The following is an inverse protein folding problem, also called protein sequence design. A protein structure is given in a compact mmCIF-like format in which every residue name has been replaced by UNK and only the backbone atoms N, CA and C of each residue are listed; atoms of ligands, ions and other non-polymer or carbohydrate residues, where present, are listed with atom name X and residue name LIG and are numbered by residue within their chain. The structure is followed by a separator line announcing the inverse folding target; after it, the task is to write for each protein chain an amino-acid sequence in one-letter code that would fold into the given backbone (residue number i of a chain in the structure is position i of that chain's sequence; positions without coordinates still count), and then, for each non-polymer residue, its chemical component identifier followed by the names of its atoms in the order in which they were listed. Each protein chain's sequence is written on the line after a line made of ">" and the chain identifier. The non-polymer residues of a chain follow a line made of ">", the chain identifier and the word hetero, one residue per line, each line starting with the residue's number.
data_IF_226041960218
#
_entry.id   IF_226041960218
#
_cell.length_a   1.000
_cell.length_b   1.000
_cell.length_c   1.000
_cell.angle_alpha   90.00
_cell.angle_beta   90.00
_cell.angle_gamma   90.00
#
_symmetry.space_group_name_H-M   'P 1'
#
loop_
_entity.id
_entity.type
_entity.pdbx_description
1 polymer ?
#
# COMPACT_ATOMS: atom_id res chain seq x y z
N UNK A 1 -23.22 0.11 -9.68
CA UNK A 1 -22.36 1.16 -10.50
C UNK A 1 -21.93 1.92 -9.92
N UNK A 2 -23.12 3.11 -9.32
CA UNK A 2 -22.47 4.56 -8.87
C UNK A 2 -21.74 4.41 -7.91
N UNK A 3 -21.51 3.66 -6.54
CA UNK A 3 -21.38 3.33 -5.39
C UNK A 3 -19.54 3.06 -5.38
N UNK A 4 -19.85 2.14 -6.76
CA UNK A 4 -18.47 1.32 -7.29
C UNK A 4 -17.26 3.05 -7.91
N UNK A 5 -18.33 3.53 -8.84
CA UNK A 5 -17.39 4.76 -9.24
C UNK A 5 -17.22 5.71 -8.18
N UNK A 6 -18.33 6.12 -7.09
CA UNK A 6 -17.89 7.38 -5.90
C UNK A 6 -16.73 6.64 -5.30
N UNK A 7 -16.59 5.36 -4.35
CA UNK A 7 -15.61 4.71 -4.02
C UNK A 7 -14.48 4.74 -5.13
N UNK A 8 -14.00 4.76 -6.06
CA UNK A 8 -12.88 4.98 -7.21
C UNK A 8 -12.34 6.72 -7.29
N UNK A 9 -13.67 7.56 -7.02
CA UNK A 9 -13.27 8.34 -7.12
C UNK A 9 -12.70 9.08 -5.99
N UNK A 10 -13.38 8.72 -4.94
CA UNK A 10 -12.51 9.09 -3.59
C UNK A 10 -11.26 8.23 -3.03
N UNK A 11 -11.13 7.55 -3.39
CA UNK A 11 -9.63 6.66 -3.47
C UNK A 11 -8.88 7.71 -4.40
N UNK A 12 -9.05 7.66 -6.12
CA UNK A 12 -8.05 7.60 -6.40
C UNK A 12 -7.96 9.43 -7.05
N UNK A 13 -9.05 10.23 -6.95
CA UNK A 13 -9.13 11.42 -7.11
C UNK A 13 -9.12 12.52 -5.45
N UNK A 14 -9.96 12.28 -4.76
CA UNK A 14 -10.48 13.08 -4.03
C UNK A 14 -9.06 12.92 -2.44
N UNK A 15 -9.02 11.91 -2.12
CA UNK A 15 -8.49 11.77 -1.07
C UNK A 15 -6.79 11.96 -1.94
N UNK A 16 -6.11 11.91 -2.58
CA UNK A 16 -4.96 12.28 -3.08
C UNK A 16 -4.32 13.76 -3.13
N UNK A 17 -6.07 14.68 -3.55
CA UNK A 17 -5.50 15.73 -4.03
C UNK A 17 -5.46 16.60 -2.41
N UNK A 18 -6.53 15.97 -1.27
CA UNK A 18 -6.21 16.48 0.14
C UNK A 18 -5.20 15.89 0.64
N UNK A 19 -4.40 14.83 -0.22
CA UNK A 19 -3.10 14.64 0.89
C UNK A 19 -2.15 16.05 -0.12
N UNK A 20 -2.07 15.71 -1.17
CA UNK A 20 -0.69 16.64 -2.03
C UNK A 20 -1.33 18.42 -1.52
N UNK A 21 -2.09 18.86 -1.32
CA UNK A 21 -2.62 20.62 -0.46
C UNK A 21 -2.32 20.19 0.64
N UNK A 22 -2.29 18.94 1.42
CA UNK A 22 -1.91 19.08 2.97
C UNK A 22 -0.53 19.32 2.95
N UNK A 23 -0.29 17.87 2.66
CA UNK A 23 1.91 17.90 2.12
C UNK A 23 2.56 18.71 2.04
N UNK A 24 1.85 19.81 1.46
CA UNK A 24 2.68 21.21 1.42
C UNK A 24 2.73 22.58 2.65
N UNK A 25 1.99 22.07 3.19
CA UNK A 25 1.62 22.95 4.74
C UNK A 25 2.43 22.29 5.81
N UNK A 26 3.13 21.16 5.71
CA UNK A 26 3.37 20.64 7.18
C UNK A 26 4.90 20.65 7.30
N UNK A 27 4.99 21.82 8.15
CA UNK A 27 6.18 22.40 8.77
C UNK A 27 6.09 22.73 10.25
N UNK A 28 5.39 22.18 11.16
CA UNK A 28 5.21 21.92 12.17
C UNK A 28 4.61 21.22 13.07
N UNK A 29 5.01 21.02 13.91
CA UNK A 29 4.70 19.39 14.61
C UNK A 29 2.77 19.33 14.80
N UNK A 30 2.07 20.46 15.38
CA UNK A 30 0.85 20.66 15.36
C UNK A 30 0.68 20.34 14.02
N UNK A 31 0.88 20.98 13.15
CA UNK A 31 0.23 20.62 11.19
C UNK A 31 0.56 18.98 10.99
N UNK A 32 1.43 18.43 11.48
CA UNK A 32 2.03 17.13 11.23
C UNK A 32 1.01 16.48 11.98
N UNK A 33 0.61 16.39 12.80
CA UNK A 33 -0.20 15.49 13.97
C UNK A 33 -1.62 15.70 13.28
N UNK A 34 -1.92 17.05 12.93
CA UNK A 34 -3.23 17.55 12.05
C UNK A 34 -3.28 16.20 10.86
N UNK A 35 -2.47 16.87 10.08
CA UNK A 35 -2.28 16.17 8.77
C UNK A 35 -2.13 14.36 8.93
N UNK A 36 -1.82 13.86 9.83
CA UNK A 36 -2.20 11.94 10.53
C UNK A 36 -3.32 12.15 10.47
N UNK A 37 -3.90 12.81 11.52
CA UNK A 37 -5.73 12.73 11.69
C UNK A 37 -6.61 12.78 10.39
N UNK A 38 -5.96 13.55 9.43
CA UNK A 38 -7.01 14.16 8.44
C UNK A 38 -6.83 12.78 7.63
N UNK A 39 -5.62 12.43 7.36
CA UNK A 39 -5.69 10.74 6.57
C UNK A 39 -5.94 9.40 7.12
N UNK A 40 -5.85 9.21 8.72
CA UNK A 40 -7.05 8.64 9.49
C UNK A 40 -8.05 8.73 8.86
N UNK A 41 -8.34 9.47 9.15
CA UNK A 41 -9.97 9.82 8.70
C UNK A 41 -10.58 9.42 7.77
N UNK A 42 -9.49 10.26 6.40
CA UNK A 42 -9.97 9.58 4.97
C UNK A 42 -9.86 8.09 4.54
N UNK A 43 -9.11 7.63 5.35
CA UNK A 43 -8.74 6.09 5.13
C UNK A 43 -10.24 5.44 5.46
N UNK A 44 -10.63 5.58 7.51
CA UNK A 44 -11.66 5.31 7.88
C UNK A 44 -12.99 5.59 6.91
N UNK A 45 -13.24 6.64 6.61
CA UNK A 45 -14.08 6.74 4.98
C UNK A 45 -14.00 5.67 4.29
N UNK A 46 -12.42 5.37 3.73
CA UNK A 46 -12.42 4.62 2.28
C UNK A 46 -13.30 3.59 2.85
N UNK A 47 -12.65 2.77 4.35
CA UNK A 47 -12.85 1.82 4.36
C UNK A 47 -14.50 1.68 4.95
N UNK A 48 -14.71 2.60 5.53
CA UNK A 48 -16.54 2.44 5.62
C UNK A 48 -17.61 2.51 4.66
N UNK A 49 -16.90 2.94 3.11
CA UNK A 49 -18.12 2.93 2.38
C UNK A 49 -17.46 2.01 1.90
N UNK A 50 -16.46 1.54 1.25
CA UNK A 50 -16.40 0.18 0.77
C UNK A 50 -16.87 -1.05 1.99
N UNK A 51 -16.95 -1.46 3.03
CA UNK A 51 -17.60 -2.27 4.05
C UNK A 51 -19.19 -1.91 3.36
N UNK A 52 -20.02 -0.84 3.25
CA UNK A 52 -21.14 -0.56 3.23
C UNK A 52 -21.08 -1.03 1.54
N UNK A 53 -20.81 -0.65 0.75
CA UNK A 53 -20.63 -1.38 -0.79
C UNK A 53 -20.85 -2.97 -0.60
N UNK A 54 -19.70 -3.71 -0.30
CA UNK A 54 -19.79 -5.24 0.36
C UNK A 54 -20.76 -5.36 0.85
N UNK A 55 -21.37 -4.56 1.64
CA UNK A 55 -22.36 -5.49 2.26
C UNK A 55 -23.96 -5.29 2.03
N UNK A 56 -23.94 -3.74 1.14
CA UNK A 56 -25.50 -3.14 0.70
C UNK A 56 -25.31 -4.47 -0.91
N UNK A 57 -24.67 -5.00 -1.48
CA UNK A 57 -24.47 -5.69 -2.94
C UNK A 57 -23.98 -7.24 -2.35
N UNK A 58 -24.19 -7.48 -1.24
CA UNK A 58 -23.76 -8.39 -0.81
C UNK A 58 -22.90 -9.31 -1.82
N UNK A 59 -21.24 -8.29 -1.74
CA UNK A 59 -20.05 -9.49 -2.55
C UNK A 59 -19.82 -10.17 -1.77
N UNK A 60 -19.24 -11.27 -1.95
CA UNK A 60 -18.73 -12.72 -1.70
C UNK A 60 -17.03 -12.40 -1.30
N UNK A 61 -17.07 -11.80 -0.56
CA UNK A 61 -15.68 -12.00 0.25
C UNK A 61 -14.65 -12.88 -0.51
N UNK A 62 -14.86 -13.78 -1.06
CA UNK A 62 -14.07 -14.80 -1.35
C UNK A 62 -13.76 -14.04 -3.38
N UNK A 63 -14.68 -13.64 -3.69
CA UNK A 63 -14.34 -12.68 -5.06
C UNK A 63 -13.83 -11.38 -4.92
N UNK A 64 -13.26 -11.17 -3.41
CA UNK A 64 -12.81 -9.98 -3.14
C UNK A 64 -10.90 -10.51 -2.45
N UNK A 65 -10.96 -12.19 -2.78
CA UNK A 65 -9.58 -13.02 -2.17
C UNK A 65 -9.44 -12.86 -0.90
N UNK A 66 -10.58 -13.54 -0.24
CA UNK A 66 -10.48 -13.79 1.16
C UNK A 66 -10.68 -15.31 1.02
N UNK A 67 -9.60 -15.96 0.58
CA UNK A 67 -9.23 -17.41 0.53
C UNK A 67 -7.09 -17.28 0.60
N UNK A 68 -7.38 -18.76 1.20
CA UNK A 68 -6.24 -19.75 1.72
C UNK A 68 -5.25 -19.54 0.17
N UNK A 69 -4.14 -18.76 0.23
CA UNK A 69 -2.86 -19.44 -0.64
C UNK A 69 -2.49 -20.70 -0.76
N UNK A 70 -2.83 -21.29 -1.56
CA UNK A 70 -2.12 -22.44 -2.61
C UNK A 70 -1.09 -22.44 -3.43
N UNK A 71 -0.40 -23.48 -3.48
CA UNK A 71 1.00 -23.75 -4.32
C UNK A 71 0.30 -24.12 -6.06
N UNK A 72 -1.21 -24.79 -5.43
CA UNK A 72 -1.96 -25.51 -6.73
C UNK A 72 -2.66 -24.38 -7.24
N UNK A 73 -2.96 -23.28 -6.77
CA UNK A 73 -3.48 -21.95 -7.21
C UNK A 73 -3.02 -21.50 -7.74
N UNK A 74 -1.78 -20.91 -7.98
CA UNK A 74 -0.48 -20.54 -8.37
C UNK A 74 -0.19 -21.44 -9.91
N UNK A 75 -0.10 -22.26 -9.64
CA UNK A 75 0.43 -23.46 -10.85
C UNK A 75 -0.75 -23.53 -11.73
N UNK A 76 -2.28 -23.41 -11.31
CA UNK A 76 -3.59 -23.79 -11.99
C UNK A 76 -3.77 -22.65 -13.04
N UNK A 77 -3.63 -21.49 -12.12
CA UNK A 77 -4.34 -20.27 -13.20
C UNK A 77 -3.06 -19.88 -14.08
N UNK A 78 -4.18 -19.01 -14.93
CA UNK A 78 -3.54 -19.22 -16.49
C UNK A 78 -3.19 -17.56 -16.99
N UNK A 79 -3.46 -17.19 -15.84
CA UNK A 79 -3.38 -15.32 -15.61
C UNK A 79 -2.27 -14.68 -16.35
N UNK A 80 -0.81 -15.41 -16.25
CA UNK A 80 0.28 -15.09 -16.70
C UNK A 80 1.14 -16.37 -17.46
N UNK A 81 2.16 -16.58 -17.76
CA UNK A 81 3.62 -17.22 -18.37
C UNK A 81 4.05 -17.83 -17.23
N UNK A 82 4.42 -18.91 -17.07
CA UNK A 82 4.85 -19.91 -15.81
C UNK A 82 6.24 -19.16 -15.09
N UNK A 83 6.73 -18.18 -16.53
CA UNK A 83 8.00 -18.00 -15.87
C UNK A 83 7.70 -16.38 -14.98
N UNK A 84 6.71 -15.66 -15.70
CA UNK A 84 6.52 -14.60 -14.91
C UNK A 84 5.29 -15.07 -13.84
N UNK A 85 4.98 -15.75 -13.30
CA UNK A 85 4.67 -16.67 -12.01
C UNK A 85 5.70 -16.92 -10.95
N UNK A 86 6.15 -17.48 -11.71
CA UNK A 86 7.73 -17.77 -10.71
C UNK A 86 8.30 -16.44 -10.16
N UNK A 87 8.78 -15.22 -10.86
CA UNK A 87 9.06 -14.81 -10.82
C UNK A 87 8.72 -13.27 -9.53
N UNK A 88 7.18 -13.41 -10.13
CA UNK A 88 6.04 -12.83 -8.58
C UNK A 88 6.47 -13.68 -7.79
N UNK A 89 6.42 -14.96 -7.75
CA UNK A 89 6.56 -15.76 -6.34
C UNK A 89 7.91 -15.65 -5.67
N UNK A 90 9.18 -15.58 -6.61
CA UNK A 90 10.20 -14.87 -6.05
C UNK A 90 10.45 -14.20 -5.51
N UNK A 91 10.25 -12.93 -6.04
CA UNK A 91 10.61 -11.83 -5.25
C UNK A 91 9.54 -11.50 -4.31
N UNK A 92 8.41 -12.12 -4.10
CA UNK A 92 8.04 -11.89 -2.99
C UNK A 92 8.51 -12.70 -1.86
N UNK A 93 8.88 -14.16 -1.79
CA UNK A 93 10.19 -15.04 -0.81
C UNK A 93 11.19 -13.59 -0.31
N UNK A 94 11.81 -12.98 -2.08
CA UNK A 94 12.90 -12.60 -1.44
C UNK A 94 12.56 -10.99 -0.66
N UNK A 95 11.45 -10.79 -0.83
CA UNK A 95 10.95 -9.75 0.06
C UNK A 95 10.38 -9.59 1.91
N UNK A 96 10.10 -11.09 1.74
CA UNK A 96 10.16 -11.62 3.28
C UNK A 96 11.46 -11.80 3.63
N UNK A 97 12.35 -12.39 3.04
CA UNK A 97 13.83 -12.77 3.71
C UNK A 97 14.15 -11.36 3.91
N UNK A 98 14.37 -10.60 3.00
CA UNK A 98 15.12 -8.95 3.08
C UNK A 98 14.47 -8.25 4.06
N UNK A 99 13.01 -8.67 4.21
CA UNK A 99 12.37 -7.45 5.51
C UNK A 99 12.81 -8.39 6.88
N UNK A 100 13.01 -9.48 6.81
CA UNK A 100 13.03 -10.40 8.47
C UNK A 100 14.86 -10.38 8.46
N UNK A 101 15.93 -10.23 7.36
CA UNK A 101 16.89 -9.67 7.11
C UNK A 101 17.01 -8.41 8.29
N UNK A 102 15.88 -7.11 7.63
CA UNK A 102 16.75 -5.70 7.65
C UNK A 102 16.12 -5.84 9.46
N UNK A 103 15.69 -6.88 9.84
CA UNK A 103 14.98 -7.13 11.26
C UNK A 103 15.76 -7.50 12.21
N UNK A 104 17.03 -8.46 11.74
CA UNK A 104 18.26 -9.12 12.47
C UNK A 104 18.87 -8.67 12.51
N UNK A 105 19.19 -7.66 11.33
CA UNK A 105 20.63 -6.43 11.42
C UNK A 105 20.22 -5.61 12.39
N UNK A 106 19.15 -5.19 12.81
CA UNK A 106 18.43 -4.06 13.79
C UNK A 106 19.04 -4.91 15.42
N UNK A 107 18.18 -5.77 15.85
CA UNK A 107 18.37 -6.61 16.62
C UNK A 107 20.01 -6.80 16.63
N UNK A 108 20.61 -7.15 16.11
CA UNK A 108 22.24 -7.20 16.40
C UNK A 108 22.68 -5.62 16.42
N UNK A 109 21.97 -4.58 16.50
CA UNK A 109 22.71 -3.08 16.50
C UNK A 109 23.42 -2.46 15.00
N UNK A 110 23.42 -3.31 14.33
CA UNK A 110 23.79 -2.94 12.92
C UNK A 110 22.93 -1.39 12.36
N UNK A 111 23.52 -0.41 11.82
CA UNK A 111 22.72 0.71 11.00
C UNK A 111 22.45 0.56 9.66
N UNK A 112 21.49 0.34 9.42
CA UNK A 112 21.05 -0.72 7.90
C UNK A 112 21.30 1.02 6.98
N UNK A 113 20.32 1.93 6.99
CA UNK A 113 20.17 3.05 6.20
C UNK A 113 21.35 4.34 6.30
N UNK A 114 21.70 4.60 5.13
CA UNK A 114 22.71 5.54 5.16
C UNK A 114 21.78 6.89 5.43
N UNK A 115 22.62 7.62 5.69
CA UNK A 115 22.25 9.24 6.43
C UNK A 115 21.77 10.12 5.09
N UNK A 116 21.66 9.94 3.74
CA UNK A 116 21.54 10.41 2.69
C UNK A 116 19.92 10.18 1.88
N UNK A 117 19.51 10.96 1.76
CA UNK A 117 18.29 10.88 0.77
C UNK A 117 17.22 10.33 0.85
N UNK A 118 16.53 10.53 1.86
CA UNK A 118 14.95 10.16 1.79
C UNK A 118 14.71 11.51 0.96
N UNK A 119 14.21 11.51 -0.09
CA UNK A 119 13.43 12.58 -0.65
C UNK A 119 12.08 13.59 0.39
N UNK A 120 12.65 15.03 0.19
CA UNK A 120 12.10 15.81 1.37
C UNK A 120 10.38 15.52 1.50
N UNK A 121 9.84 14.81 0.47
CA UNK A 121 8.05 14.79 0.62
C UNK A 121 7.88 13.94 1.30
N UNK A 122 8.85 12.68 1.59
CA UNK A 122 8.69 11.96 2.09
C UNK A 122 9.40 11.86 3.84
N UNK A 123 10.74 12.80 3.54
CA UNK A 123 11.03 12.95 4.98
C UNK A 123 9.73 13.66 5.60
N UNK A 124 9.20 14.87 5.52
CA UNK A 124 8.08 15.69 6.07
C UNK A 124 7.00 14.32 6.82
N UNK A 125 6.86 13.36 6.42
CA UNK A 125 5.70 12.72 6.97
C UNK A 125 6.37 12.05 7.92
N UNK A 126 7.41 11.80 8.57
CA UNK A 126 8.16 10.62 9.28
C UNK A 126 8.07 11.86 10.53
N UNK A 127 7.28 10.95 11.49
CA UNK A 127 7.47 11.84 12.95
C UNK A 127 8.53 12.14 13.87
N UNK A 128 8.79 13.14 14.16
CA UNK A 128 9.68 13.84 15.11
C UNK A 128 9.82 13.61 16.54
N UNK A 129 8.26 13.70 17.18
CA UNK A 129 7.86 13.70 18.58
C UNK A 129 7.10 12.58 18.99
N UNK A 130 7.03 12.31 20.20
CA UNK A 130 6.65 10.93 20.81
C UNK A 130 5.54 11.22 20.02
N UNK A 131 4.51 12.42 20.33
CA UNK A 131 2.68 12.71 20.10
C UNK A 131 2.80 12.39 18.20
N UNK A 132 3.32 12.92 17.53
CA UNK A 132 3.41 12.75 16.24
C UNK A 132 3.68 10.93 15.61
N UNK A 133 4.57 10.30 16.62
CA UNK A 133 4.93 8.86 16.44
C UNK A 133 3.30 8.07 16.34
N UNK A 134 2.58 8.80 17.69
CA UNK A 134 1.53 7.68 17.75
C UNK A 134 0.16 8.13 16.88
N UNK A 135 0.36 9.16 16.10
CA UNK A 135 -0.91 8.89 15.04
C UNK A 135 -0.26 8.93 13.83
N UNK A 136 0.82 8.96 13.87
CA UNK A 136 1.82 7.97 12.87
C UNK A 136 1.54 6.78 12.41
N UNK A 137 1.87 6.19 13.55
CA UNK A 137 0.99 4.91 13.71
C UNK A 137 -0.13 4.35 13.40
N UNK A 138 -1.15 5.04 14.13
CA UNK A 138 -2.43 5.03 13.48
C UNK A 138 -2.77 5.11 12.02
N UNK A 139 -2.57 6.25 11.43
CA UNK A 139 -2.29 6.36 9.88
C UNK A 139 -1.80 5.41 9.31
N UNK A 140 -0.51 4.79 9.77
CA UNK A 140 -0.13 3.77 8.97
C UNK A 140 -1.17 2.25 9.01
N UNK A 141 -1.23 2.56 10.08
CA UNK A 141 -1.83 0.92 10.23
C UNK A 141 -3.15 1.01 9.48
N UNK A 142 -3.79 2.39 9.52
CA UNK A 142 -5.04 2.31 9.03
C UNK A 142 -4.97 2.28 7.28
N UNK A 143 -4.06 2.67 6.98
CA UNK A 143 -3.35 3.19 5.18
C UNK A 143 -3.26 1.84 4.53
N UNK A 144 -2.49 0.39 5.62
CA UNK A 144 -2.06 -0.60 5.90
C UNK A 144 -3.46 -1.40 5.31
N UNK A 145 -3.98 -1.15 5.91
CA UNK A 145 -5.39 -2.48 5.87
C UNK A 145 -6.19 -1.71 4.68
N UNK A 146 -6.20 -0.49 4.43
CA UNK A 146 -7.00 0.16 3.32
C UNK A 146 -6.50 0.01 2.26
N UNK A 147 -4.99 -0.31 2.10
CA UNK A 147 -4.32 -0.52 0.80
C UNK A 147 -4.30 -2.34 0.43
N UNK A 148 -4.29 -2.60 1.77
CA UNK A 148 -4.19 -4.00 0.85
C UNK A 148 -5.56 -5.25 0.73
N UNK A 149 -6.59 -4.32 1.56
CA UNK A 149 -8.32 -5.01 1.70
C UNK A 149 -9.15 -4.08 0.66
N UNK A 150 -8.99 -3.14 0.57
CA UNK A 150 -9.58 -2.37 -0.59
C UNK A 150 -8.79 -1.88 -1.51
N UNK A 151 -7.69 -0.80 -2.24
CA UNK A 151 -7.23 -0.68 -3.30
C UNK A 151 -7.17 -1.84 -4.27
N UNK A 152 -6.28 -2.90 -4.11
CA UNK A 152 -6.00 -3.78 -4.90
C UNK A 152 -7.20 -4.76 -5.68
N UNK A 153 -7.94 -5.37 -4.25
CA UNK A 153 -9.31 -6.09 -4.96
C UNK A 153 -10.01 -5.64 -5.10
N UNK A 154 -10.28 -4.59 -4.71
CA UNK A 154 -11.38 -3.74 -5.18
C UNK A 154 -11.20 -2.67 -6.27
N UNK A 155 -9.70 -2.40 -7.03
CA UNK A 155 -9.51 -1.99 -8.21
C UNK A 155 -10.05 -3.50 -9.07
N UNK A 156 -9.59 -4.26 -8.99
CA UNK A 156 -9.13 -5.84 -9.96
C UNK A 156 -10.93 -6.12 -9.96
N UNK A 157 -11.60 -5.97 -9.21
CA UNK A 157 -12.97 -6.65 -8.73
C UNK A 157 -13.45 -5.59 -9.40
N UNK A 158 -13.40 -3.88 -9.78
CA UNK A 158 -13.89 -2.80 -10.55
C UNK A 158 -13.93 -3.42 -11.83
N UNK A 159 -12.56 -3.29 -12.42
CA UNK A 159 -12.15 -3.66 -13.80
C UNK A 159 -12.59 -4.97 -14.33
N UNK A 160 -12.81 -6.06 -13.73
CA UNK A 160 -12.92 -7.27 -13.79
C UNK A 160 -14.71 -7.37 -14.24
N UNK A 161 -15.96 -6.79 -13.41
CA UNK A 161 -17.43 -6.22 -12.73
C UNK A 161 -17.66 -5.64 -13.55
N UNK A 162 -17.44 -4.27 -14.06
CA UNK A 162 -17.73 -2.94 -14.45
C UNK A 162 -17.28 -2.54 -15.45
N UNK A 163 -16.27 -2.78 -15.86
CA UNK A 163 -15.12 -2.41 -17.16
C UNK A 163 -15.34 -3.49 -18.23
N UNK A 164 -15.31 -4.91 -17.09
CA UNK A 164 -15.62 -5.98 -18.63
C UNK A 164 -13.76 -5.94 -19.02
N UNK A 165 -12.80 -6.00 -18.15
CA UNK A 165 -11.81 -6.13 -18.67
C UNK A 165 -10.66 -7.56 -17.54
N UNK A 166 -10.96 -8.43 -18.45
CA UNK A 166 -10.50 -9.78 -18.36
C UNK A 166 -9.00 -10.48 -18.59
N UNK A 167 -8.39 -9.10 -19.38
CA UNK A 167 -6.79 -9.34 -19.45
C UNK A 167 -6.05 -9.06 -18.04
N UNK A 168 -5.28 -10.28 -17.78
CA UNK A 168 -4.53 -9.97 -16.65
C UNK A 168 -3.16 -8.41 -16.71
N UNK A 169 -2.63 -8.74 -17.97
CA UNK A 169 -2.02 -7.48 -18.56
C UNK A 169 -2.21 -6.65 -18.15
N UNK A 170 -3.46 -6.30 -18.67
CA UNK A 170 -3.90 -5.16 -18.68
C UNK A 170 -5.16 -4.74 -17.03
N UNK A 171 -5.67 -6.21 -16.50
CA UNK A 171 -5.55 -5.76 -15.13
C UNK A 171 -4.61 -5.30 -14.30
N UNK A 172 -3.24 -5.65 -14.26
CA UNK A 172 -2.42 -5.21 -13.44
C UNK A 172 -1.74 -3.70 -13.65
N UNK A 173 -1.51 -3.37 -15.24
CA UNK A 173 -1.28 -2.09 -15.59
C UNK A 173 -2.19 -1.22 -15.11
N UNK A 174 -3.39 -2.03 -15.14
CA UNK A 174 -4.55 -0.54 -14.91
C UNK A 174 -4.95 0.24 -13.38
N UNK A 175 -3.91 -1.38 -12.44
CA UNK A 175 -4.26 -1.32 -10.79
C UNK A 175 -2.79 -0.24 -10.80
N UNK A 176 -1.58 -0.54 -11.47
CA UNK A 176 -0.66 0.45 -11.00
C UNK A 176 -0.93 1.59 -11.25
N UNK A 177 -1.55 1.74 -12.31
CA UNK A 177 -1.75 3.07 -12.90
C UNK A 177 -2.92 4.33 -11.92
N UNK A 178 -3.58 3.31 -11.33
CA UNK A 178 -4.20 4.05 -10.45
C UNK A 178 -3.68 4.20 -9.04
N UNK A 179 -3.05 2.90 -8.73
CA UNK A 179 -1.84 3.11 -7.29
C UNK A 179 -1.14 3.91 -7.35
N UNK A 180 -0.59 4.23 -8.39
CA UNK A 180 0.31 5.44 -8.76
C UNK A 180 -0.18 6.55 -8.58
N UNK A 181 -1.55 6.69 -9.37
CA UNK A 181 -2.67 8.29 -8.74
C UNK A 181 -3.31 8.00 -7.57
N UNK A 182 -3.43 7.32 -6.52
CA UNK A 182 -3.64 7.39 -5.21
C UNK A 182 -1.93 7.69 -4.18
N UNK A 183 -0.94 8.13 -4.98
CA UNK A 183 -0.04 8.47 -4.51
C UNK A 183 0.84 9.84 -4.61
N UNK A 184 -0.34 10.77 -5.25
CA UNK A 184 -0.28 11.87 -5.59
C UNK A 184 1.01 12.75 -5.20
N UNK A 185 0.88 13.29 -3.64
CA UNK A 185 1.49 14.00 -2.76
C UNK A 185 3.21 13.77 -3.07
N UNK A 186 3.66 12.44 -3.65
CA UNK A 186 5.00 12.00 -3.59
C UNK A 186 5.25 12.18 -4.91
N UNK A 187 4.36 12.53 -5.73
CA UNK A 187 5.00 12.17 -7.74
C UNK A 187 6.36 12.86 -8.52
N UNK A 188 6.52 14.15 -6.90
CA UNK A 188 7.90 15.09 -7.65
C UNK A 188 9.04 14.66 -7.17
N UNK A 189 9.09 13.40 -6.92
CA UNK A 189 10.44 12.37 -6.80
C UNK A 189 10.82 11.42 -7.67
N UNK A 190 11.85 11.57 -7.85
CA UNK A 190 13.14 10.85 -8.76
C UNK A 190 12.54 9.10 -8.77
N UNK A 191 11.61 9.18 -7.29
CA UNK A 191 11.31 7.65 -7.33
C UNK A 191 9.94 7.65 -7.88
N UNK A 192 9.52 8.22 -7.59
CA UNK A 192 7.69 7.77 -8.27
C UNK A 192 7.48 6.73 -9.88
N UNK A 193 8.10 6.59 -10.23
CA UNK A 193 7.87 5.17 -11.12
C UNK A 193 8.13 3.83 -10.05
N UNK A 194 8.92 3.80 -8.91
CA UNK A 194 8.29 3.00 -8.14
C UNK A 194 7.66 2.41 -7.40
N UNK A 195 6.80 3.54 -7.59
CA UNK A 195 5.48 3.07 -7.19
C UNK A 195 4.38 2.23 -8.11
N UNK A 196 4.74 2.51 -8.87
CA UNK A 196 3.52 2.11 -10.11
C UNK A 196 4.25 1.06 -10.45
N UNK A 197 6.05 0.52 -10.33
CA UNK A 197 6.03 -1.00 -10.49
C UNK A 197 5.51 -1.63 -9.36
N UNK A 198 5.52 -1.10 -7.52
CA UNK A 198 5.11 -1.35 -6.58
C UNK A 198 3.53 -2.10 -7.04
N UNK A 199 2.76 -1.36 -7.70
CA UNK A 199 1.47 -1.44 -7.77
C UNK A 199 1.18 -2.49 -8.79
N UNK A 200 2.10 -2.17 -10.04
CA UNK A 200 1.70 -3.40 -10.88
C UNK A 200 2.34 -5.51 -10.37
N UNK A 201 3.10 -4.92 -9.78
CA UNK A 201 3.69 -5.97 -8.86
C UNK A 201 2.97 -6.64 -8.10
N UNK A 202 2.00 -6.11 -6.90
CA UNK A 202 1.27 -6.17 -5.92
C UNK A 202 -0.10 -6.75 -6.80
N UNK A 203 -0.52 -5.82 -7.19
CA UNK A 203 -1.60 -6.09 -8.56
C UNK A 203 -1.52 -7.98 -9.00
N UNK A 204 -0.44 -7.53 -9.92
CA UNK A 204 0.41 -9.18 -10.59
C UNK A 204 -0.08 -10.37 -9.28
N UNK A 205 0.89 -10.23 -7.91
CA UNK A 205 1.27 -11.19 -6.93
C UNK A 205 -0.97 -11.34 -6.79
N UNK A 206 -1.56 -10.39 -6.44
CA UNK A 206 -3.00 -10.79 -5.91
C UNK A 206 -3.87 -11.92 -7.29
N UNK A 207 -3.14 -11.40 -8.68
CA UNK A 207 -4.16 -11.91 -9.66
C UNK A 207 -3.38 -12.97 -9.69
N UNK A 208 -2.72 -13.87 -9.26
CA UNK A 208 -2.11 -15.04 -9.28
C UNK A 208 -2.25 -15.98 -7.95
N UNK A 209 -2.25 -15.36 -6.92
CA UNK A 209 -2.92 -16.22 -5.60
C UNK A 209 -4.31 -15.57 -5.21
N UNK A 210 -4.83 -15.21 -5.82
CA UNK A 210 -6.43 -14.68 -5.58
C UNK A 210 -6.67 -14.41 -4.00
N UNK A 211 -5.45 -13.81 -3.52
CA UNK A 211 -5.59 -13.72 -2.03
C UNK A 211 -4.90 -12.31 -1.18
N UNK A 212 -5.96 -12.00 -0.62
CA UNK A 212 -5.58 -10.63 0.51
C UNK A 212 -4.69 -10.77 1.32
N UNK A 213 -4.36 -12.09 1.99
CA UNK A 213 -3.47 -12.10 2.64
C UNK A 213 -2.09 -11.95 2.52
N UNK A 214 -1.84 -11.98 1.21
CA UNK A 214 -0.15 -11.57 0.37
C UNK A 214 -0.45 -10.22 1.00
N UNK A 215 -1.46 -9.39 0.17
CA UNK A 215 -0.85 -8.00 0.68
C UNK A 215 -0.96 -7.54 1.72
N UNK A 216 -1.73 -8.47 2.93
CA UNK A 216 -1.61 -7.99 4.10
C UNK A 216 -0.06 -8.24 4.71
N UNK A 217 0.11 -9.30 4.52
CA UNK A 217 1.22 -9.63 4.77
C UNK A 217 2.99 -8.01 4.14
N UNK A 218 2.65 -8.17 2.71
CA UNK A 218 3.57 -6.97 2.33
C UNK A 218 3.78 -5.68 3.11
N UNK A 219 2.43 -5.69 3.63
CA UNK A 219 1.82 -4.28 3.89
C UNK A 219 2.90 -4.42 5.66
N UNK A 220 2.28 -5.62 6.26
CA UNK A 220 2.91 -5.61 7.65
C UNK A 220 4.45 -6.00 7.56
N UNK A 221 4.84 -6.56 6.72
CA UNK A 221 6.19 -6.31 6.45
C UNK A 221 7.09 -5.04 6.08
N UNK A 222 6.51 -4.22 5.29
CA UNK A 222 6.75 -2.68 4.69
C UNK A 222 6.47 -2.03 5.86
N UNK A 223 5.59 -2.28 6.90
CA UNK A 223 5.52 -1.60 8.47
C UNK A 223 6.65 -1.67 9.13
N UNK A 224 6.93 -3.06 9.41
CA UNK A 224 8.01 -3.20 9.95
C UNK A 224 9.71 -2.60 9.46
N UNK A 225 10.06 -2.63 8.01
CA UNK A 225 10.92 -2.06 7.84
C UNK A 225 10.40 -0.37 7.99
N UNK A 226 9.56 0.05 7.96
CA UNK A 226 9.58 1.55 8.07
C UNK A 226 9.61 2.01 10.03
N UNK A 227 9.82 0.94 10.62
CA UNK A 227 9.33 1.28 11.86
C UNK A 227 11.15 1.27 12.36
N UNK A 228 12.03 -0.23 11.56
CA UNK A 228 13.83 0.18 11.84
C UNK A 228 14.06 0.99 11.37
N UNK A 229 13.52 1.71 10.29
CA UNK A 229 14.12 2.76 9.45
C UNK A 229 13.87 4.34 10.35
N UNK A 230 12.60 4.36 10.78
CA UNK A 230 12.45 5.29 12.48
C UNK A 230 13.28 5.35 13.14
N UNK A 231 13.86 3.99 13.48
CA UNK A 231 15.02 3.90 14.74
C UNK A 231 15.89 3.78 14.46
N UNK A 232 16.30 3.73 13.37
CA UNK A 232 18.20 4.45 13.24
C UNK A 232 17.80 5.50 12.89
N UNK A 233 16.98 6.28 12.47
CA UNK A 233 17.40 7.86 12.28
C UNK A 233 17.24 8.41 13.73
N UNK A 234 16.45 8.14 14.81
CA UNK A 234 16.34 8.53 16.19
C UNK A 234 17.98 8.37 17.03
N UNK A 235 18.03 7.22 16.28
CA UNK A 235 19.96 6.73 17.01
C UNK A 235 20.91 7.94 16.84
N UNK A 236 20.29 8.17 15.41
CA UNK A 236 21.51 8.96 14.79
C UNK A 236 21.40 10.54 14.77
N UNK A 237 19.94 10.77 15.52
CA UNK A 237 20.21 12.06 16.08
C UNK A 237 20.96 12.42 16.95
N UNK A 238 20.19 11.32 18.11
CA UNK A 238 21.08 11.22 19.28
C UNK A 238 22.71 11.24 19.51
N UNK A 239 23.51 10.98 18.41
CA UNK A 239 24.66 10.66 18.36
C UNK A 239 25.28 11.97 17.71
#
# INVERSE_FOLDING_TARGET
>A
MIWYILLFLLIFLIRPFVENVTVSRTLSERKKVQFYREQFLAYLVVLVVFIFIVTMFHIPLVELGWKGVYLDTVRETKAFPSLVKFLLMVGFVFFILLSFGIQWMKDHGESIFEKEELPKSVEVTFPDTLKEKQWWFAFVGISSIVESVVYVPYCIYFFVHVLHIHNSWLLSLGTAVVYFSSQLAFKRDRLSIQTFLVGAYLAGVYIVTESVLILVLFFALSFLVYDVYQQDRELKAAS
#
